data_IF_532198133706
#
_entry.id   IF_532198133706
#
_cell.length_a   1.000
_cell.length_b   1.000
_cell.length_c   1.000
_cell.angle_alpha   90.00
_cell.angle_beta   90.00
_cell.angle_gamma   90.00
#
_symmetry.space_group_name_H-M   'P 1'
#
loop_
_entity.id
_entity.type
_entity.pdbx_description
1 polymer ?
#
# COMPACT_ATOMS: atom_id res chain seq x y z
N UNK A 1 12.13 -9.12 -13.44
CA UNK A 1 12.15 -10.38 -11.79
C UNK A 1 11.02 -9.63 -11.60
N UNK A 2 9.67 -10.99 -10.78
CA UNK A 2 8.75 -10.30 -9.89
C UNK A 2 9.29 -10.59 -8.87
N UNK A 3 9.50 -9.24 -8.54
CA UNK A 3 9.81 -8.55 -6.67
C UNK A 3 8.76 -9.38 -5.94
N UNK A 4 9.16 -10.48 -5.51
CA UNK A 4 8.82 -11.28 -4.71
C UNK A 4 8.63 -10.77 -3.26
N UNK A 5 7.12 -9.72 -3.05
CA UNK A 5 6.84 -8.75 -2.14
C UNK A 5 7.07 -10.06 -1.05
N UNK A 6 7.64 -9.49 0.41
CA UNK A 6 7.77 -10.60 1.86
C UNK A 6 6.78 -9.79 2.50
N UNK A 7 5.74 -10.56 2.03
CA UNK A 7 4.03 -10.34 3.40
C UNK A 7 4.63 -10.65 4.43
N UNK A 8 5.24 -11.33 4.67
CA UNK A 8 6.02 -12.38 6.12
C UNK A 8 6.49 -10.70 6.99
N UNK A 9 7.66 -10.34 6.18
CA UNK A 9 8.41 -9.32 7.17
C UNK A 9 8.10 -7.67 6.51
N UNK A 10 7.16 -7.70 5.85
CA UNK A 10 6.54 -6.19 5.30
C UNK A 10 5.11 -6.32 5.78
N UNK A 11 4.43 -5.03 5.84
CA UNK A 11 2.77 -5.05 5.21
C UNK A 11 3.14 -4.07 3.96
N UNK A 12 1.98 -4.18 2.86
CA UNK A 12 2.10 -3.30 2.40
C UNK A 12 0.55 -2.76 1.94
N UNK A 13 0.72 -1.55 1.23
CA UNK A 13 -0.19 -0.76 1.27
C UNK A 13 -0.45 0.06 -0.03
N UNK A 14 -1.47 -0.11 -0.55
CA UNK A 14 -1.97 0.77 -1.81
C UNK A 14 -2.42 2.16 -1.44
N UNK A 15 -2.01 3.16 -1.62
CA UNK A 15 -2.73 4.50 -1.54
C UNK A 15 -3.92 4.92 -2.54
N UNK A 16 -4.76 5.36 -2.91
CA UNK A 16 -5.21 5.83 -3.61
C UNK A 16 -5.08 7.18 -3.76
N UNK A 17 -4.49 7.85 -4.86
CA UNK A 17 -4.63 9.80 -4.95
C UNK A 17 -5.39 9.98 -5.94
N UNK A 18 -6.45 10.82 -5.30
CA UNK A 18 -6.57 12.02 -6.16
C UNK A 18 -5.99 12.64 -7.09
N UNK A 19 -6.70 12.58 -8.74
CA UNK A 19 -6.37 13.46 -9.80
C UNK A 19 -5.75 14.79 -9.80
N UNK A 20 -6.58 15.36 -8.67
CA UNK A 20 -5.89 16.64 -8.36
C UNK A 20 -5.01 17.03 -7.06
N UNK A 21 -4.03 15.72 -6.29
CA UNK A 21 -3.29 15.58 -5.93
C UNK A 21 -1.97 15.72 -6.11
N UNK A 22 -1.09 16.92 -5.35
CA UNK A 22 -0.06 16.85 -5.38
C UNK A 22 0.96 15.64 -5.55
N UNK A 23 0.29 14.55 -4.60
CA UNK A 23 1.40 13.83 -4.39
C UNK A 23 1.22 12.73 -5.86
N UNK A 24 0.35 12.72 -6.80
CA UNK A 24 0.38 12.27 -8.12
C UNK A 24 1.34 12.28 -9.12
N UNK A 25 1.77 13.60 -8.74
CA UNK A 25 3.38 13.91 -9.30
C UNK A 25 4.44 13.25 -8.95
N UNK A 26 4.32 13.29 -7.06
CA UNK A 26 5.74 12.93 -6.53
C UNK A 26 5.20 11.98 -5.35
N UNK A 27 5.16 10.93 -5.18
CA UNK A 27 3.95 10.06 -4.41
C UNK A 27 5.46 9.55 -3.87
N UNK A 28 6.37 9.50 -3.43
CA UNK A 28 8.01 9.77 -2.84
C UNK A 28 7.55 10.90 -1.62
N UNK A 29 7.09 11.57 -1.83
CA UNK A 29 7.27 12.93 -0.64
C UNK A 29 6.18 12.50 0.59
N UNK A 30 5.47 11.60 0.45
CA UNK A 30 4.52 11.07 1.48
C UNK A 30 5.14 9.56 2.02
N UNK A 31 6.16 9.17 1.29
CA UNK A 31 6.81 7.99 2.14
C UNK A 31 7.83 8.89 3.12
N UNK A 32 8.25 9.69 2.69
CA UNK A 32 9.39 10.38 3.52
C UNK A 32 8.38 11.22 4.71
N UNK A 33 7.04 11.54 4.77
CA UNK A 33 6.63 12.05 5.92
C UNK A 33 6.27 10.97 7.39
N UNK A 34 6.37 9.55 6.51
CA UNK A 34 6.35 8.42 7.83
C UNK A 34 7.61 7.14 8.25
N UNK A 35 8.25 7.25 9.07
CA UNK A 35 9.30 7.07 9.31
C UNK A 35 9.36 5.62 9.15
N UNK A 36 10.06 5.15 8.01
CA UNK A 36 9.73 3.59 8.26
C UNK A 36 8.85 2.91 6.39
N UNK A 37 8.22 4.02 5.98
CA UNK A 37 7.44 3.95 4.66
C UNK A 37 8.29 4.14 3.69
N UNK A 38 7.94 3.12 2.66
CA UNK A 38 9.11 3.17 1.75
C UNK A 38 7.89 2.90 0.64
N UNK A 39 8.14 3.55 -0.74
CA UNK A 39 7.38 3.50 -1.55
C UNK A 39 8.04 2.71 -2.73
N UNK A 40 7.12 2.23 -3.49
CA UNK A 40 7.60 0.68 -4.13
C UNK A 40 7.06 1.50 -5.73
N UNK A 41 6.01 1.90 -6.25
CA UNK A 41 5.76 2.63 -7.20
C UNK A 41 4.44 2.43 -7.42
N UNK A 42 4.16 2.49 -8.38
CA UNK A 42 2.27 2.26 -8.96
C UNK A 42 1.92 0.92 -9.08
N UNK A 43 0.68 0.48 -8.93
CA UNK A 43 -0.13 -0.66 -8.73
C UNK A 43 -0.83 -0.92 -10.33
N UNK A 44 0.15 -2.02 -11.01
CA UNK A 44 -0.23 -2.46 -11.89
C UNK A 44 -0.82 -1.33 -13.38
N UNK A 45 -1.03 -1.23 -13.84
CA UNK A 45 -1.61 -0.19 -14.42
C UNK A 45 -2.63 1.56 -14.44
N UNK A 46 -2.87 0.81 -13.21
CA UNK A 46 -3.46 2.14 -12.47
C UNK A 46 -2.58 3.38 -12.03
N UNK A 47 -3.20 4.69 -12.76
CA UNK A 47 -2.13 5.26 -12.64
C UNK A 47 -2.27 6.45 -11.28
N UNK A 48 -3.18 6.48 -10.50
CA UNK A 48 -3.76 6.39 -9.53
C UNK A 48 -3.45 6.18 -8.10
N UNK A 49 -2.89 4.75 -8.40
CA UNK A 49 -2.65 3.93 -7.09
C UNK A 49 -1.40 3.78 -7.00
N UNK A 50 -1.02 4.07 -5.97
CA UNK A 50 0.82 3.64 -5.57
C UNK A 50 1.01 2.51 -4.16
N UNK A 51 1.97 2.18 -4.07
CA UNK A 51 2.37 1.24 -3.54
C UNK A 51 3.45 1.55 -2.28
N UNK A 52 3.58 1.16 -1.02
CA UNK A 52 3.95 1.47 -0.11
C UNK A 52 4.35 -0.05 0.53
N UNK A 53 5.47 0.23 1.47
CA UNK A 53 5.77 -1.15 2.41
C UNK A 53 6.11 -0.52 3.63
N UNK A 54 5.95 -0.59 4.83
CA UNK A 54 6.59 -1.10 6.16
C UNK A 54 6.66 -2.08 6.83
N UNK A 55 7.67 -2.02 7.61
CA UNK A 55 8.38 -3.66 8.35
C UNK A 55 7.09 -3.35 9.02
N UNK A 56 6.54 -4.59 9.25
CA UNK A 56 5.50 -5.27 10.08
C UNK A 56 5.60 -4.79 11.59
N UNK A 57 6.65 -5.19 11.96
CA UNK A 57 6.78 -4.19 14.00
C UNK A 57 6.43 -3.09 13.88
N UNK A 58 6.81 -2.35 13.09
CA UNK A 58 6.66 -0.75 12.89
C UNK A 58 5.33 -0.56 12.51
N UNK A 59 4.66 -1.08 11.75
CA UNK A 59 3.27 -0.97 11.36
C UNK A 59 2.41 -1.70 12.24
N UNK A 60 2.32 -3.06 12.95
CA UNK A 60 1.60 -3.37 13.88
C UNK A 60 1.39 -2.26 15.05
N UNK A 61 2.61 -1.51 15.03
CA UNK A 61 2.58 -0.15 16.47
C UNK A 61 1.84 0.72 15.67
N UNK A 62 2.55 1.54 14.40
CA UNK A 62 1.76 2.57 14.06
C UNK A 62 0.43 2.81 13.06
N UNK A 63 0.03 1.68 12.97
CA UNK A 63 -1.17 1.61 11.95
C UNK A 63 -1.69 2.74 11.99
N UNK A 64 -2.75 2.62 13.74
CA UNK A 64 -3.94 3.38 13.80
C UNK A 64 -3.12 5.02 12.97
N UNK A 65 -2.00 5.72 13.74
CA UNK A 65 -1.48 6.72 13.49
C UNK A 65 -1.35 6.90 11.82
N UNK A 66 -0.69 5.81 11.34
CA UNK A 66 -0.59 5.88 9.40
C UNK A 66 -1.91 6.27 8.88
N UNK A 67 -2.53 4.79 9.44
CA UNK A 67 -3.89 4.87 8.39
C UNK A 67 -4.48 6.07 8.38
N UNK A 68 -4.23 6.54 9.73
CA UNK A 68 -5.33 8.08 10.04
C UNK A 68 -5.10 9.73 9.65
N UNK A 69 -3.27 9.06 9.21
CA UNK A 69 -2.55 10.39 8.84
C UNK A 69 -2.71 10.54 7.17
N UNK A 70 -2.94 9.17 7.09
CA UNK A 70 -2.83 8.70 5.18
C UNK A 70 -4.52 9.46 4.93
N UNK A 71 -5.18 8.98 5.82
CA UNK A 71 -6.82 9.54 5.35
C UNK A 71 -6.70 11.60 5.65
N UNK A 72 -6.30 11.27 6.69
CA UNK A 72 -6.02 12.52 7.27
C UNK A 72 -5.35 13.54 5.71
N UNK A 73 -4.65 12.77 5.04
CA UNK A 73 -3.83 13.48 3.79
C UNK A 73 -4.48 14.56 2.56
N UNK A 74 -4.62 15.78 2.67
CA UNK A 74 -5.23 15.74 1.47
C UNK A 74 -5.06 15.24 0.04
N UNK A 75 -5.69 14.93 -0.70
CA UNK A 75 -5.26 14.19 -2.40
C UNK A 75 -5.37 12.69 -1.62
N UNK A 76 -5.31 12.15 -0.70
CA UNK A 76 -5.70 10.97 -0.81
C UNK A 76 -7.08 10.61 -0.70
N UNK A 77 -7.77 9.74 -1.54
CA UNK A 77 -8.99 9.35 -1.40
C UNK A 77 -8.87 7.53 -0.27
N UNK A 78 -8.19 7.04 -0.78
CA UNK A 78 -8.27 5.61 -0.47
C UNK A 78 -7.00 5.36 0.19
N UNK A 79 -7.04 4.22 1.13
CA UNK A 79 -5.84 3.51 1.89
C UNK A 79 -6.61 2.04 1.72
N UNK A 80 -5.78 1.11 1.30
CA UNK A 80 -6.18 -0.14 1.72
C UNK A 80 -4.49 -1.16 1.90
N UNK A 81 -4.85 -2.07 3.00
CA UNK A 81 -3.90 -3.05 3.28
C UNK A 81 -3.83 -4.19 2.36
N UNK A 82 -2.51 -4.53 2.01
CA UNK A 82 -2.67 -5.51 1.22
C UNK A 82 -2.50 -6.74 2.05
N UNK A 83 -3.59 -7.66 2.66
CA UNK A 83 -3.21 -8.46 3.15
C UNK A 83 -3.41 -9.54 1.96
N UNK A 84 -2.02 -10.36 2.29
CA UNK A 84 -1.99 -11.71 1.05
C UNK A 84 -3.15 -12.63 1.52
N UNK A 85 -4.27 -12.46 0.10
CA UNK A 85 -5.80 -13.33 -0.12
C UNK A 85 -4.69 -14.82 -0.13
N UNK A 86 -4.51 -15.47 0.67
CA UNK A 86 -4.44 -17.23 0.17
C UNK A 86 -5.21 -17.70 -1.00
N UNK A 87 -4.96 -17.58 -2.58
CA UNK A 87 -5.47 -17.96 -3.11
C UNK A 87 -6.07 -19.27 -3.05
N UNK A 88 -7.21 -19.58 -2.46
CA UNK A 88 -8.00 -20.38 -2.66
C UNK A 88 -8.05 -21.17 -4.11
N UNK A 89 -6.92 -22.35 -4.20
CA UNK A 89 -7.46 -23.17 -5.49
C UNK A 89 -8.83 -24.00 -5.67
N UNK A 90 -9.52 -23.24 -6.56
CA UNK A 90 -10.80 -23.74 -7.16
C UNK A 90 -10.66 -24.92 -7.55
N UNK A 91 -10.40 -26.02 -6.72
CA UNK A 91 -9.99 -27.04 -7.26
C UNK A 91 -11.25 -28.02 -6.16
N UNK A 92 -12.30 -28.34 -7.04
CA UNK A 92 -13.33 -28.84 -6.24
C UNK A 92 -14.33 -29.26 -6.98
N UNK A 93 -14.84 -29.51 -8.50
CA UNK A 93 -16.03 -30.19 -8.71
C UNK A 93 -15.73 -30.68 -10.30
N UNK A 94 -16.53 -31.56 -10.38
CA UNK A 94 -16.50 -32.61 -11.15
C UNK A 94 -16.11 -33.42 -12.16
N UNK A 95 -16.32 -34.62 -11.48
CA UNK A 95 -16.02 -36.15 -12.15
C UNK A 95 -15.98 -37.06 -11.15
#
# INVERSE_FOLDING_TARGET
>A
MPHQMDHNANSYLSVTFSSASPFQGSPSDLAGMYPGLFYHGRVGELEDVHLYSMPKPNWLQAKGTVLDGLNSTPGVIHVEEQIPKQRIKRGGDEL
#
